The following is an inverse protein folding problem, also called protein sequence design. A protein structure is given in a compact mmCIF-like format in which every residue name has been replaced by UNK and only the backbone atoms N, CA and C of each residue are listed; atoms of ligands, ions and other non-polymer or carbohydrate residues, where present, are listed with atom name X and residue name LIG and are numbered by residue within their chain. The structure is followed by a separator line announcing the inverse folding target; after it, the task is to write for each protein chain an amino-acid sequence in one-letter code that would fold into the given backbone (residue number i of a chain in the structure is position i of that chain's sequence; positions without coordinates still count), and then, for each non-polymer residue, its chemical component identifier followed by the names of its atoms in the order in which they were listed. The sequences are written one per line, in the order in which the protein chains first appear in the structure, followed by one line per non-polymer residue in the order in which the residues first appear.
data_IF_777457717726
#
_entry.id   IF_777457717726
#
_cell.length_a   1.000
_cell.length_b   1.000
_cell.length_c   1.000
_cell.angle_alpha   90.00
_cell.angle_beta   90.00
_cell.angle_gamma   90.00
#
_symmetry.space_group_name_H-M   'P 1'
#
loop_
_entity.id
_entity.type
_entity.pdbx_description
1 polymer ?
#
# COMPACT_ATOMS: atom_id res chain seq x y z
N UNK A 1 4.44 36.92 -0.43
CA UNK A 1 5.50 35.76 0.11
C UNK A 1 6.09 35.58 1.69
N UNK A 2 6.31 36.53 2.39
CA UNK A 2 6.59 36.48 3.53
C UNK A 2 6.59 35.46 4.77
N UNK A 3 5.01 35.22 4.61
CA UNK A 3 4.34 34.07 5.56
C UNK A 3 4.47 32.54 5.41
N UNK A 4 5.04 31.98 3.80
CA UNK A 4 5.17 30.86 3.62
C UNK A 4 6.69 30.49 4.01
N UNK A 5 7.47 31.32 3.68
CA UNK A 5 8.85 31.41 3.84
C UNK A 5 9.51 30.89 5.30
N UNK A 6 8.90 31.83 6.22
CA UNK A 6 9.13 32.44 7.77
C UNK A 6 8.24 30.91 8.54
N UNK A 7 7.37 30.47 8.18
CA UNK A 7 6.36 28.89 8.62
C UNK A 7 7.25 28.02 8.56
N UNK A 8 7.23 27.67 7.06
CA UNK A 8 7.83 26.18 6.49
C UNK A 8 9.32 26.09 6.30
N UNK A 9 10.02 27.39 5.72
CA UNK A 9 11.47 27.12 5.73
C UNK A 9 12.12 27.56 6.95
N UNK A 10 11.75 28.79 7.30
CA UNK A 10 12.92 28.97 8.50
C UNK A 10 12.59 28.01 9.91
N UNK A 11 10.97 27.86 10.10
CA UNK A 11 10.85 26.97 11.25
C UNK A 11 11.14 25.66 11.38
N UNK A 12 10.85 24.81 10.24
CA UNK A 12 11.21 23.69 9.55
C UNK A 12 11.90 23.16 9.54
N UNK A 13 13.10 22.74 9.74
CA UNK A 13 14.25 22.07 9.09
C UNK A 13 14.38 21.22 8.32
N UNK A 14 14.61 21.60 6.58
CA UNK A 14 14.77 20.17 5.97
C UNK A 14 14.99 18.55 6.39
N UNK A 15 15.10 18.65 7.12
CA UNK A 15 15.92 16.95 7.67
C UNK A 15 14.77 16.45 8.07
N UNK A 16 14.04 17.04 8.68
CA UNK A 16 12.40 16.44 9.11
C UNK A 16 11.42 16.41 8.03
N UNK A 17 11.98 16.76 6.94
CA UNK A 17 10.48 16.73 6.08
C UNK A 17 10.54 15.30 5.09
N UNK A 18 9.09 14.89 5.19
CA UNK A 18 8.95 13.06 4.75
C UNK A 18 9.54 12.88 3.59
N UNK A 19 10.35 13.85 2.31
CA UNK A 19 11.13 13.44 1.29
C UNK A 19 12.85 14.02 1.73
N UNK A 20 12.94 14.50 2.56
CA UNK A 20 14.24 15.13 2.77
C UNK A 20 14.75 13.91 2.62
N UNK A 21 16.23 13.95 1.52
CA UNK A 21 17.09 13.02 0.91
C UNK A 21 16.68 12.13 0.09
N UNK A 22 15.57 11.97 -0.31
CA UNK A 22 14.67 10.55 -0.98
C UNK A 22 15.34 10.83 -2.48
N UNK A 23 15.44 9.69 -2.81
CA UNK A 23 15.54 9.18 -4.28
C UNK A 23 14.42 9.23 -5.18
N UNK A 24 13.00 8.90 -4.58
CA UNK A 24 11.99 8.53 -4.51
C UNK A 24 11.04 10.19 -4.59
N UNK A 25 11.20 10.48 -6.30
CA UNK A 25 10.68 11.70 -6.43
C UNK A 25 9.23 12.06 -6.21
N UNK A 26 8.25 11.11 -6.02
CA UNK A 26 7.28 11.07 -5.89
C UNK A 26 6.26 10.32 -4.32
N UNK A 27 4.91 10.82 -4.13
CA UNK A 27 4.80 10.37 -2.61
C UNK A 27 3.84 9.03 -3.44
N UNK A 28 3.28 9.22 -4.42
CA UNK A 28 2.56 7.94 -5.06
C UNK A 28 2.47 6.88 -4.39
N UNK A 29 3.57 6.14 -3.86
CA UNK A 29 3.59 5.02 -2.70
C UNK A 29 2.75 5.05 -1.33
N UNK A 30 2.66 6.55 -1.02
CA UNK A 30 1.54 7.12 -0.17
C UNK A 30 0.07 7.46 -0.25
N UNK A 31 0.25 7.93 -1.31
CA UNK A 31 -1.22 7.79 -2.10
C UNK A 31 -2.48 6.54 -2.58
N UNK A 32 -1.26 5.56 -3.06
CA UNK A 32 -1.59 4.45 -3.18
C UNK A 32 -2.21 3.89 -2.13
N UNK A 33 -1.41 3.92 -0.66
CA UNK A 33 -1.88 3.34 0.56
C UNK A 33 -3.21 3.83 0.74
N UNK A 34 -3.32 5.47 1.25
CA UNK A 34 -4.83 6.14 1.26
C UNK A 34 -5.69 5.64 0.42
N UNK A 35 -5.19 5.17 -1.03
CA UNK A 35 -6.37 4.72 -1.82
C UNK A 35 -6.97 3.48 -0.93
N UNK A 36 -6.59 2.49 -1.06
CA UNK A 36 -6.42 1.31 -0.42
C UNK A 36 -7.25 1.23 0.80
N UNK A 37 -6.33 1.63 1.78
CA UNK A 37 -7.43 2.15 2.85
C UNK A 37 -8.79 2.41 2.82
N UNK A 38 -8.85 4.13 2.31
CA UNK A 38 -10.38 4.64 2.27
C UNK A 38 -11.18 2.99 1.22
N UNK A 39 -10.52 2.44 0.24
CA UNK A 39 -11.67 1.29 -0.29
C UNK A 39 -12.06 0.61 1.14
N UNK A 40 -11.02 0.26 1.89
CA UNK A 40 -10.83 -0.93 3.00
C UNK A 40 -11.85 -0.46 4.36
N UNK A 41 -12.01 0.65 4.57
CA UNK A 41 -12.73 1.24 5.62
C UNK A 41 -13.94 1.57 5.41
N UNK A 42 -14.45 2.28 3.63
CA UNK A 42 -15.59 2.57 3.11
C UNK A 42 -16.22 3.26 3.56
N UNK A 43 -16.01 3.96 4.78
CA UNK A 43 -16.81 5.19 5.75
C UNK A 43 -16.05 6.43 5.62
N UNK A 44 -16.79 7.96 5.50
CA UNK A 44 -15.66 8.91 5.46
C UNK A 44 -15.29 9.65 6.84
N UNK A 45 -15.84 9.06 7.48
CA UNK A 45 -15.46 9.26 9.27
C UNK A 45 -15.53 8.18 9.92
N UNK A 46 -14.81 7.08 9.68
CA UNK A 46 -14.39 6.10 10.65
C UNK A 46 -14.33 6.37 12.06
N UNK A 47 -15.12 5.79 13.11
CA UNK A 47 -15.01 5.94 14.65
C UNK A 47 -13.45 5.31 14.61
N UNK A 48 -12.63 6.22 15.15
CA UNK A 48 -11.28 5.89 15.65
C UNK A 48 -11.03 4.21 15.81
N UNK A 49 -11.56 3.28 16.92
CA UNK A 49 -11.10 2.31 16.64
C UNK A 49 -11.73 1.31 15.95
N UNK A 50 -12.14 1.37 14.77
CA UNK A 50 -12.52 0.38 13.33
C UNK A 50 -11.27 1.46 12.74
N UNK A 51 -10.54 2.32 12.85
CA UNK A 51 -10.07 2.74 11.85
C UNK A 51 -8.08 2.16 12.96
N UNK A 52 -8.54 1.95 13.92
CA UNK A 52 -7.45 1.47 14.71
C UNK A 52 -7.40 -0.09 14.17
N UNK A 53 -8.62 -0.47 14.20
CA UNK A 53 -8.62 -2.38 14.05
C UNK A 53 -8.01 -2.63 12.58
N UNK A 54 -8.37 -1.68 11.36
CA UNK A 54 -8.03 -1.91 10.10
C UNK A 54 -6.79 -1.61 9.65
N UNK A 55 -5.74 -0.41 10.77
CA UNK A 55 -4.27 -0.38 10.72
C UNK A 55 -3.53 -1.69 11.33
N UNK A 56 -4.24 -2.04 12.41
CA UNK A 56 -3.40 -3.55 13.05
C UNK A 56 -3.89 -4.48 11.77
N UNK A 57 -4.87 -4.41 11.37
CA UNK A 57 -4.96 -5.80 10.21
C UNK A 57 -4.15 -6.01 9.20
N UNK A 58 -3.38 -4.21 8.50
CA UNK A 58 -3.25 -3.98 7.23
C UNK A 58 -1.15 -4.25 7.78
N UNK A 59 -1.02 -3.82 9.11
CA UNK A 59 -0.28 -4.21 9.87
C UNK A 59 0.36 -5.73 9.58
N UNK A 60 -0.49 -6.39 10.45
CA UNK A 60 -0.35 -8.11 10.54
C UNK A 60 0.49 -8.50 9.18
N UNK A 61 -0.89 -8.50 8.12
CA UNK A 61 -0.58 -8.48 6.91
C UNK A 61 0.77 -7.94 5.73
N UNK A 62 1.34 -7.39 6.03
CA UNK A 62 2.41 -6.66 5.93
C UNK A 62 3.61 -7.17 6.11
N UNK A 63 3.39 -7.70 7.51
CA UNK A 63 4.48 -8.72 8.31
C UNK A 63 4.50 -10.09 7.89
N UNK A 64 3.65 -10.66 7.82
CA UNK A 64 3.68 -11.68 7.27
C UNK A 64 3.81 -11.73 5.58
N UNK A 65 3.26 -11.11 4.83
CA UNK A 65 4.59 -10.48 3.72
C UNK A 65 6.11 -10.20 3.45
N UNK A 66 6.42 -9.93 4.76
CA UNK A 66 7.78 -9.23 4.78
C UNK A 66 8.47 -10.95 4.81
N UNK A 67 7.89 -11.08 5.89
CA UNK A 67 8.71 -13.00 6.55
C UNK A 67 8.74 -13.65 5.26
N UNK A 68 7.78 -13.63 4.79
CA UNK A 68 7.83 -14.70 3.21
C UNK A 68 8.87 -14.21 2.69
N UNK A 69 9.09 -13.08 2.33
CA UNK A 69 10.08 -12.32 1.38
C UNK A 69 11.31 -12.52 1.86
N UNK A 70 11.33 -12.68 3.34
CA UNK A 70 12.34 -12.61 3.77
C UNK A 70 13.27 -13.93 4.15
N UNK A 71 12.47 -15.24 4.07
CA UNK A 71 12.58 -16.67 3.51
C UNK A 71 12.98 -16.76 2.10
N UNK A 72 12.88 -15.88 1.14
CA UNK A 72 12.54 -16.34 -0.21
C UNK A 72 11.53 -16.66 -1.10
N UNK A 73 10.38 -17.21 0.17
CA UNK A 73 9.25 -17.60 -0.51
C UNK A 73 8.49 -16.36 -1.19
N UNK A 74 8.93 -15.94 -2.28
CA UNK A 74 7.87 -15.40 -2.94
C UNK A 74 6.68 -15.77 -3.22
N UNK A 75 5.43 -15.57 -2.37
CA UNK A 75 4.18 -15.83 -3.20
C UNK A 75 3.92 -13.88 -3.98
N UNK A 76 4.33 -14.60 -5.19
CA UNK A 76 4.04 -13.03 -6.06
C UNK A 76 2.63 -13.13 -6.14
N UNK A 77 1.33 -12.36 -5.59
CA UNK A 77 0.11 -12.88 -5.81
C UNK A 77 -0.20 -12.63 -7.81
N UNK A 78 -0.51 -13.37 -8.06
CA UNK A 78 -0.84 -13.89 -9.65
C UNK A 78 -1.61 -12.74 -9.99
N UNK A 79 -1.32 -12.06 -10.59
CA UNK A 79 -2.18 -10.95 -11.26
C UNK A 79 -3.58 -11.85 -11.66
N UNK A 80 -4.56 -11.03 -12.03
CA UNK A 80 -6.13 -10.78 -12.09
C UNK A 80 -5.84 -11.90 -13.28
N UNK A 81 -5.10 -11.69 -14.34
CA UNK A 81 -4.59 -11.75 -15.80
C UNK A 81 -3.91 -12.97 -16.09
N UNK A 82 -3.60 -13.36 -15.10
CA UNK A 82 -3.16 -14.92 -15.03
C UNK A 82 -4.17 -15.84 -14.17
N UNK A 83 -4.84 -15.52 -13.20
CA UNK A 83 -5.42 -16.05 -12.45
C UNK A 83 -6.77 -16.43 -13.75
N UNK A 84 -6.93 -15.64 -14.46
CA UNK A 84 -7.88 -16.13 -15.75
C UNK A 84 -7.26 -16.89 -16.36
N UNK A 85 -6.21 -16.92 -16.78
CA UNK A 85 -5.84 -17.54 -17.92
C UNK A 85 -5.75 -18.99 -17.46
N UNK A 86 -4.83 -19.34 -15.47
CA UNK A 86 -5.38 -20.87 -15.56
C UNK A 86 -6.66 -21.09 -15.17
N UNK A 87 -7.30 -20.35 -15.08
CA UNK A 87 -8.54 -20.79 -15.23
C UNK A 87 -8.98 -21.38 -16.38
N UNK A 88 -9.30 -20.64 -17.06
CA UNK A 88 -9.04 -21.31 -18.80
C UNK A 88 -8.86 -22.63 -19.41
N UNK A 89 -7.43 -22.65 -18.58
CA UNK A 89 -6.30 -23.91 -19.17
C UNK A 89 -6.90 -25.07 -18.69
N UNK A 90 -7.68 -24.61 -17.20
CA UNK A 90 -8.15 -25.91 -16.54
C UNK A 90 -9.50 -26.08 -17.59
N UNK A 91 -10.54 -25.38 -17.69
CA UNK A 91 -11.59 -25.57 -18.14
C UNK A 91 -11.54 -26.24 -19.60
N UNK A 92 -10.49 -25.92 -20.69
CA UNK A 92 -9.85 -26.79 -21.82
C UNK A 92 -9.86 -28.10 -21.36
N UNK A 93 -9.06 -28.51 -20.41
CA UNK A 93 -8.18 -29.27 -20.11
C UNK A 93 -9.30 -30.53 -19.30
N UNK A 94 -10.59 -29.77 -18.43
CA UNK A 94 -11.98 -30.09 -18.68
C UNK A 94 -13.20 -31.04 -19.78
N UNK A 95 -12.98 -29.97 -20.70
CA UNK A 95 -13.34 -30.12 -22.04
C UNK A 95 -12.66 -31.34 -22.75
N UNK A 96 -11.67 -31.85 -23.09
CA UNK A 96 -11.37 -32.73 -23.68
C UNK A 96 -10.22 -34.05 -23.10
N UNK A 97 -10.68 -34.20 -21.45
CA UNK A 97 -10.96 -35.65 -21.14
C UNK A 97 -12.59 -36.24 -20.77
#
# INVERSE_FOLDING_TARGET
MDYFEKQWIEKIKPEIWNHHESDIQTNNKIEGFHSALNKLVKTNHPNIFHLIFFLKQHQSSVLVEYEHLKQAQVTTKKSKKDQDKELRLELIKREHK
#
